data_IF_911812520777
#
_entry.id   IF_911812520777
#
_cell.length_a   1.000
_cell.length_b   1.000
_cell.length_c   1.000
_cell.angle_alpha   90.00
_cell.angle_beta   90.00
_cell.angle_gamma   90.00
#
_symmetry.space_group_name_H-M   'P 1'
#
loop_
_entity.id
_entity.type
_entity.pdbx_description
1 polymer ?
#
# COMPACT_ATOMS: atom_id res chain seq x y z
N UNK A 1 -58.48 -13.39 -50.86
CA UNK A 1 -58.72 -14.21 -51.63
C UNK A 1 -58.06 -15.30 -51.38
N UNK A 2 -58.19 -16.47 -51.05
CA UNK A 2 -57.74 -17.89 -50.49
C UNK A 2 -56.19 -18.27 -49.82
N UNK A 3 -56.82 -18.93 -48.30
CA UNK A 3 -56.56 -20.63 -48.26
C UNK A 3 -55.30 -21.27 -48.62
N UNK A 4 -54.92 -21.63 -47.58
CA UNK A 4 -55.34 -23.35 -47.37
C UNK A 4 -54.10 -23.03 -45.95
N UNK A 5 -54.16 -23.74 -44.58
CA UNK A 5 -54.83 -24.38 -44.17
C UNK A 5 -53.82 -25.74 -44.49
N UNK A 6 -53.78 -26.52 -42.91
CA UNK A 6 -53.62 -27.84 -42.47
C UNK A 6 -52.32 -28.75 -43.06
N UNK A 7 -51.37 -29.48 -42.37
CA UNK A 7 -51.46 -30.92 -42.22
C UNK A 7 -50.99 -30.72 -40.59
N UNK A 8 -51.60 -31.58 -39.60
CA UNK A 8 -51.29 -32.24 -38.24
C UNK A 8 -50.19 -34.01 -38.51
N UNK A 9 -49.59 -34.08 -38.17
CA UNK A 9 -49.76 -35.56 -37.96
C UNK A 9 -48.89 -35.68 -36.59
N UNK A 10 -49.97 -36.25 -35.63
CA UNK A 10 -49.33 -37.05 -34.30
C UNK A 10 -48.96 -38.30 -34.98
N UNK A 11 -47.64 -38.55 -34.42
CA UNK A 11 -47.22 -40.34 -34.23
C UNK A 11 -46.96 -40.01 -32.36
N UNK A 12 -47.37 -40.90 -31.94
CA UNK A 12 -47.27 -41.71 -30.59
C UNK A 12 -46.63 -43.16 -30.54
N UNK A 13 -45.78 -43.12 -29.91
CA UNK A 13 -45.65 -44.59 -28.70
C UNK A 13 -44.47 -45.13 -29.30
N UNK A 14 -43.58 -45.60 -28.62
CA UNK A 14 -43.04 -46.90 -28.22
C UNK A 14 -42.40 -46.79 -26.59
N UNK A 15 -43.03 -47.27 -25.69
CA UNK A 15 -42.09 -47.68 -24.71
C UNK A 15 -41.08 -48.65 -24.40
N UNK A 16 -40.19 -48.17 -24.42
CA UNK A 16 -38.70 -49.30 -23.85
C UNK A 16 -38.44 -49.23 -22.55
N UNK A 17 -38.44 -49.56 -21.34
CA UNK A 17 -38.04 -49.73 -20.54
C UNK A 17 -37.00 -50.27 -20.59
N UNK A 18 -35.51 -49.47 -20.05
CA UNK A 18 -34.05 -50.20 -19.73
C UNK A 18 -33.53 -50.08 -18.34
N UNK A 19 -33.90 -50.65 -17.42
CA UNK A 19 -33.55 -50.49 -16.19
C UNK A 19 -31.88 -50.85 -16.60
N UNK A 20 -30.82 -49.65 -16.64
CA UNK A 20 -29.66 -50.67 -15.98
C UNK A 20 -28.76 -49.41 -15.39
N UNK A 21 -28.11 -49.70 -13.67
CA UNK A 21 -27.16 -49.27 -13.14
C UNK A 21 -26.94 -47.33 -13.20
N UNK A 22 -27.21 -47.45 -12.14
CA UNK A 22 -26.40 -45.75 -11.55
C UNK A 22 -25.41 -46.57 -11.12
N UNK A 23 -24.07 -46.43 -12.11
CA UNK A 23 -23.15 -46.07 -12.25
C UNK A 23 -23.01 -44.21 -11.34
N UNK A 24 -22.46 -44.06 -10.25
CA UNK A 24 -21.84 -43.37 -9.83
C UNK A 24 -20.69 -42.75 -10.32
N UNK A 25 -20.89 -41.61 -11.13
CA UNK A 25 -19.77 -40.50 -11.15
C UNK A 25 -18.86 -39.90 -10.64
N UNK A 26 -17.62 -40.57 -10.47
CA UNK A 26 -16.48 -40.08 -9.28
C UNK A 26 -17.19 -38.53 -9.68
N UNK A 27 -17.74 -37.42 -8.50
CA UNK A 27 -17.51 -36.34 -8.71
C UNK A 27 -15.82 -36.08 -8.13
N UNK A 28 -15.07 -35.76 -9.30
CA UNK A 28 -14.03 -34.55 -8.71
C UNK A 28 -14.41 -33.64 -7.98
N UNK A 29 -14.90 -33.34 -7.09
CA UNK A 29 -14.63 -32.20 -6.07
C UNK A 29 -13.65 -31.43 -6.34
N UNK A 30 -13.15 -31.06 -7.07
CA UNK A 30 -12.01 -29.84 -7.13
C UNK A 30 -12.46 -29.34 -6.34
N UNK A 31 -11.78 -29.27 -5.13
CA UNK A 31 -11.97 -28.42 -4.21
C UNK A 31 -10.62 -27.46 -4.46
N UNK A 32 -11.06 -26.62 -5.32
CA UNK A 32 -10.27 -25.10 -5.45
C UNK A 32 -10.06 -24.67 -4.15
N UNK A 33 -8.80 -24.73 -3.42
CA UNK A 33 -8.09 -24.17 -2.43
C UNK A 33 -8.42 -22.97 -2.77
N UNK A 34 -9.06 -22.22 -2.28
CA UNK A 34 -9.04 -20.77 -2.49
C UNK A 34 -7.97 -20.35 -2.14
N UNK A 35 -7.40 -19.75 -3.41
CA UNK A 35 -5.83 -19.14 -3.19
C UNK A 35 -5.57 -18.48 -2.35
N UNK A 36 -4.64 -18.26 -1.31
CA UNK A 36 -4.59 -17.47 -0.22
C UNK A 36 -3.85 -16.30 -0.66
N UNK A 37 -4.82 -15.22 -0.37
CA UNK A 37 -4.52 -13.63 -0.99
C UNK A 37 -3.36 -13.26 -0.33
N UNK A 38 -2.52 -12.99 -1.21
CA UNK A 38 -0.89 -12.14 -0.71
C UNK A 38 -0.70 -10.90 0.40
N UNK A 39 0.57 -10.90 1.01
CA UNK A 39 0.61 -9.25 1.39
C UNK A 39 1.49 -8.62 0.65
N UNK A 40 1.25 -7.68 0.56
CA UNK A 40 2.03 -6.86 -0.81
C UNK A 40 2.93 -6.34 0.07
N UNK A 41 4.22 -5.81 -0.03
CA UNK A 41 5.39 -5.16 0.23
C UNK A 41 5.75 -4.33 -1.03
N UNK A 42 5.87 -2.97 -0.54
CA UNK A 42 5.80 -1.56 -1.85
C UNK A 42 7.14 -1.19 -1.43
N UNK A 43 8.38 -1.08 -1.71
CA UNK A 43 9.73 -0.48 -1.82
C UNK A 43 10.07 0.36 -2.89
N UNK A 44 9.96 1.78 -3.13
CA UNK A 44 10.14 2.69 -4.74
C UNK A 44 11.61 2.61 -5.36
N UNK A 45 12.87 2.30 -4.49
CA UNK A 45 14.00 1.80 -5.25
C UNK A 45 14.13 0.26 -5.12
N UNK A 46 15.41 0.00 -5.85
CA UNK A 46 16.26 -1.77 -5.35
C UNK A 46 16.26 -1.67 -4.13
N UNK A 47 17.31 -0.46 -3.82
CA UNK A 47 17.84 -0.66 -2.16
C UNK A 47 16.55 -1.22 -1.44
N UNK A 48 15.73 -0.34 -1.77
CA UNK A 48 14.47 -0.42 -0.97
C UNK A 48 13.22 -1.74 -0.84
N UNK A 49 14.10 -2.72 -1.94
CA UNK A 49 13.11 -3.79 -2.31
C UNK A 49 13.38 -5.35 -2.42
N UNK A 50 14.34 -4.84 -2.90
CA UNK A 50 15.11 -6.07 -3.27
C UNK A 50 15.56 -7.16 -2.38
N UNK A 51 16.60 -6.78 -1.36
CA UNK A 51 17.12 -7.38 -0.27
C UNK A 51 15.53 -8.13 0.19
N UNK A 52 14.47 -7.84 0.18
CA UNK A 52 13.20 -8.38 1.06
C UNK A 52 12.60 -9.75 0.26
N UNK A 53 13.05 -9.00 -1.28
CA UNK A 53 12.53 -9.86 -2.31
C UNK A 53 13.78 -11.21 -2.56
N UNK A 54 14.49 -10.96 -2.43
CA UNK A 54 15.33 -12.00 -2.31
C UNK A 54 15.47 -12.74 -0.72
N UNK A 55 14.56 -12.52 0.19
CA UNK A 55 14.39 -13.84 0.82
C UNK A 55 12.83 -14.27 0.87
N UNK A 56 12.19 -14.22 0.18
CA UNK A 56 11.16 -15.21 -0.56
C UNK A 56 11.70 -16.22 -1.18
N UNK A 57 10.82 -17.57 -0.75
CA UNK A 57 10.58 -18.40 -1.20
C UNK A 57 10.73 -19.11 -2.93
N UNK A 58 10.88 -19.18 -3.19
CA UNK A 58 10.29 -19.71 -4.93
C UNK A 58 9.78 -18.06 -5.69
N UNK A 59 10.76 -17.47 -5.47
CA UNK A 59 10.69 -16.04 -6.52
C UNK A 59 10.04 -16.24 -8.31
N UNK A 60 8.83 -15.48 -8.49
CA UNK A 60 8.81 -15.35 -9.95
C UNK A 60 8.60 -14.12 -9.79
N UNK A 61 9.73 -13.40 -10.86
CA UNK A 61 9.34 -12.14 -11.55
C UNK A 61 8.50 -12.09 -12.63
N UNK A 62 7.87 -11.20 -12.34
CA UNK A 62 6.77 -10.19 -13.09
C UNK A 62 6.53 -8.79 -13.44
N UNK A 63 6.79 -8.19 -14.55
CA UNK A 63 6.42 -6.83 -14.84
C UNK A 63 5.37 -6.18 -15.41
N UNK A 64 5.23 -5.38 -15.07
CA UNK A 64 3.71 -4.24 -15.65
C UNK A 64 4.31 -3.03 -15.60
N UNK A 65 4.59 -2.56 -16.94
CA UNK A 65 5.17 -1.41 -17.61
C UNK A 65 6.51 -1.67 -16.97
N UNK A 66 7.04 -0.51 -16.23
CA UNK A 66 8.34 -0.38 -15.40
C UNK A 66 8.14 -0.71 -13.86
N UNK A 67 6.58 -1.49 -13.28
CA UNK A 67 6.72 -1.69 -12.31
C UNK A 67 7.48 -3.07 -12.43
N UNK A 68 7.83 -3.91 -11.00
CA UNK A 68 8.56 -4.85 -11.20
C UNK A 68 7.85 -5.44 -9.55
N UNK A 69 7.23 -6.85 -9.85
CA UNK A 69 6.74 -7.44 -9.17
C UNK A 69 7.68 -9.07 -8.89
N UNK A 70 7.92 -8.96 -7.10
CA UNK A 70 8.89 -10.01 -7.36
C UNK A 70 7.76 -11.36 -6.10
N UNK A 71 6.87 -12.39 -6.71
CA UNK A 71 6.49 -13.18 -6.30
C UNK A 71 6.62 -14.33 -5.36
N UNK A 72 6.53 -14.48 -4.45
CA UNK A 72 7.17 -15.42 -3.73
C UNK A 72 6.15 -15.75 -2.44
N UNK A 73 6.75 -16.60 -1.48
CA UNK A 73 6.30 -17.15 -0.17
C UNK A 73 7.39 -16.91 0.84
N UNK A 74 7.03 -16.18 2.13
CA UNK A 74 7.22 -16.22 3.43
C UNK A 74 6.53 -17.00 4.45
N UNK A 75 7.52 -18.04 4.94
CA UNK A 75 6.62 -18.56 5.97
C UNK A 75 5.70 -19.95 5.41
N UNK A 76 6.07 -19.71 4.18
CA UNK A 76 4.32 -20.33 3.50
C UNK A 76 3.50 -19.76 2.69
N UNK A 77 3.11 -18.81 3.41
CA UNK A 77 2.34 -17.54 3.27
C UNK A 77 2.72 -17.04 1.79
N UNK A 78 1.78 -16.62 1.08
CA UNK A 78 1.70 -15.82 -0.42
C UNK A 78 2.31 -14.21 0.24
N UNK A 79 3.76 -13.64 -0.86
CA UNK A 79 3.78 -12.27 -0.83
C UNK A 79 4.59 -12.18 -1.61
N UNK A 80 4.14 -10.74 -2.15
CA UNK A 80 4.77 -9.88 -3.23
C UNK A 80 5.50 -8.30 -2.76
N UNK A 81 6.28 -8.64 -3.42
CA UNK A 81 7.30 -7.27 -3.19
C UNK A 81 7.30 -6.34 -4.45
N UNK A 82 7.17 -5.44 -4.32
CA UNK A 82 6.90 -4.44 -5.60
C UNK A 82 7.68 -3.13 -5.81
N UNK A 83 8.93 -3.18 -6.82
CA UNK A 83 9.60 -2.49 -7.01
C UNK A 83 8.59 -0.98 -7.61
N UNK A 84 7.84 -0.29 -6.96
CA UNK A 84 7.15 0.67 -7.46
C UNK A 84 7.87 1.94 -8.34
N UNK A 85 9.17 2.14 -8.13
CA UNK A 85 9.44 3.79 -8.97
C UNK A 85 9.49 4.40 -7.80
N UNK A 86 9.93 5.62 -7.73
CA UNK A 86 10.10 6.73 -6.86
C UNK A 86 8.71 7.67 -7.25
N UNK A 87 8.22 8.83 -6.08
CA UNK A 87 7.21 9.16 -6.56
C UNK A 87 5.77 8.74 -6.01
N UNK A 88 4.76 9.86 -6.07
CA UNK A 88 3.08 9.66 -5.86
C UNK A 88 2.87 8.76 -7.11
N UNK A 89 3.10 9.55 -7.97
CA UNK A 89 2.13 8.85 -9.49
C UNK A 89 2.78 7.15 -9.54
N UNK A 90 3.78 7.05 -9.71
CA UNK A 90 4.56 5.91 -9.92
C UNK A 90 4.22 4.93 -8.27
N UNK A 91 3.75 5.16 -7.75
CA UNK A 91 3.13 4.41 -6.19
C UNK A 91 1.81 4.53 -6.20
N UNK A 92 0.91 5.34 -6.53
CA UNK A 92 -0.52 5.13 -7.05
C UNK A 92 -0.64 4.10 -8.15
N UNK A 93 0.10 4.03 -9.39
CA UNK A 93 -0.52 3.18 -10.34
C UNK A 93 -0.08 1.78 -9.88
N UNK A 94 1.43 1.96 -9.26
CA UNK A 94 1.89 0.43 -9.21
C UNK A 94 1.01 -0.59 -8.09
N UNK A 95 0.03 0.62 -7.11
CA UNK A 95 -0.34 -0.24 -5.94
C UNK A 95 -1.89 -0.63 -6.67
N UNK A 96 -2.32 -0.01 -7.76
CA UNK A 96 -4.05 0.14 -7.85
C UNK A 96 -3.67 -1.51 -9.37
N UNK A 97 -2.34 -1.09 -9.79
CA UNK A 97 -2.25 -2.39 -10.80
C UNK A 97 -2.06 -3.69 -9.82
N UNK A 98 -1.42 -3.19 -8.73
CA UNK A 98 -1.32 -4.99 -7.40
C UNK A 98 -2.31 -5.08 -6.97
N UNK A 99 -3.21 -4.23 -6.63
CA UNK A 99 -4.28 -4.78 -6.13
C UNK A 99 -5.54 -5.26 -7.06
N UNK A 100 -5.86 -5.12 -8.50
CA UNK A 100 -6.53 -5.30 -9.17
C UNK A 100 -5.46 -6.68 -9.75
N UNK A 101 -4.65 -6.81 -9.96
CA UNK A 101 -3.57 -8.29 -10.57
C UNK A 101 -3.64 -8.95 -8.98
N UNK A 102 -3.69 -9.12 -7.67
CA UNK A 102 -2.93 -9.85 -6.94
C UNK A 102 -3.77 -9.84 -5.85
N UNK A 103 -4.81 -8.93 -5.72
CA UNK A 103 -6.15 -8.79 -4.50
C UNK A 103 -5.06 -9.27 -3.31
N UNK A 104 -4.20 -8.10 -3.06
CA UNK A 104 -3.84 -8.53 -1.27
C UNK A 104 -4.51 -7.95 -0.22
N UNK A 105 -4.63 -8.65 1.10
CA UNK A 105 -5.07 -8.63 2.05
C UNK A 105 -4.67 -7.46 2.97
N UNK A 106 -3.36 -7.20 2.41
CA UNK A 106 -2.92 -5.98 2.89
C UNK A 106 -1.59 -5.71 2.24
N UNK A 107 -1.63 -4.16 2.52
CA UNK A 107 -0.40 -3.44 1.94
C UNK A 107 0.83 -2.88 2.49
N UNK A 108 1.67 -3.10 2.88
CA UNK A 108 3.11 -2.64 3.55
C UNK A 108 3.68 -1.41 2.82
N UNK A 109 3.64 -0.20 2.89
CA UNK A 109 4.31 0.55 2.05
C UNK A 109 5.82 0.82 2.86
N UNK A 110 6.88 0.85 2.50
CA UNK A 110 8.30 0.79 3.27
C UNK A 110 9.47 1.38 2.44
N UNK A 111 10.27 2.38 3.11
CA UNK A 111 11.39 2.94 2.64
C UNK A 111 11.66 3.95 3.70
N UNK A 112 12.98 5.04 2.74
CA UNK A 112 13.79 5.79 3.53
C UNK A 112 12.94 7.28 4.07
N UNK A 113 13.05 7.77 5.03
CA UNK A 113 12.27 9.24 5.06
C UNK A 113 13.61 9.91 5.38
N UNK A 114 12.94 11.72 4.81
CA UNK A 114 13.63 12.83 5.83
C UNK A 114 12.91 12.78 7.27
N UNK A 115 13.76 13.51 8.09
CA UNK A 115 13.27 13.82 9.53
C UNK A 115 12.67 15.03 9.59
N UNK A 116 11.47 14.99 10.42
CA UNK A 116 10.90 16.36 10.60
C UNK A 116 10.55 16.32 12.37
N UNK A 117 10.50 15.38 13.02
CA UNK A 117 10.62 15.74 14.05
C UNK A 117 12.24 15.49 14.73
N UNK A 118 12.48 17.12 15.73
CA UNK A 118 13.69 16.71 16.00
C UNK A 118 14.37 16.11 17.16
N UNK A 119 13.17 15.01 17.72
CA UNK A 119 13.28 14.14 18.81
C UNK A 119 14.45 12.56 17.83
N UNK A 120 14.09 12.47 16.63
CA UNK A 120 14.29 11.36 16.00
C UNK A 120 15.66 11.53 15.23
N UNK A 121 16.47 10.66 15.09
CA UNK A 121 17.87 10.56 14.80
C UNK A 121 17.94 9.60 13.05
N UNK A 122 18.85 9.82 12.46
CA UNK A 122 19.35 8.70 11.61
C UNK A 122 19.05 7.09 12.22
N UNK A 123 18.47 6.21 10.77
CA UNK A 123 17.67 4.84 11.70
C UNK A 123 16.53 4.43 12.77
N UNK A 124 16.31 5.78 13.44
CA UNK A 124 15.29 5.36 13.65
C UNK A 124 13.81 5.10 12.75
N UNK A 125 13.34 4.38 13.22
CA UNK A 125 11.62 4.05 12.53
C UNK A 125 10.40 4.88 12.51
N UNK A 126 9.84 5.20 11.77
CA UNK A 126 8.72 5.51 12.42
C UNK A 126 7.14 4.69 11.60
N UNK A 127 6.49 4.30 12.69
CA UNK A 127 5.47 3.26 11.75
C UNK A 127 4.12 4.51 11.45
N UNK A 128 3.46 4.43 10.41
CA UNK A 128 2.53 5.54 10.10
C UNK A 128 1.53 5.34 10.65
N UNK A 129 0.88 5.59 11.80
CA UNK A 129 -0.25 6.01 12.59
C UNK A 129 -0.82 6.29 11.81
N UNK A 130 -0.57 7.26 11.12
CA UNK A 130 -1.15 7.78 10.11
C UNK A 130 -0.57 8.01 8.83
N UNK A 131 -0.72 9.05 7.58
CA UNK A 131 -0.21 9.40 6.42
C UNK A 131 -0.80 10.53 6.03
N UNK A 132 -0.16 11.56 5.44
CA UNK A 132 -0.75 12.55 4.82
C UNK A 132 0.01 13.28 3.65
N UNK A 133 -1.20 13.66 2.01
CA UNK A 133 0.14 14.05 1.30
C UNK A 133 0.13 16.06 1.51
N UNK A 134 1.44 16.13 2.57
CA UNK A 134 2.10 17.33 2.46
C UNK A 134 2.06 18.32 1.27
N UNK A 135 2.13 17.78 0.30
CA UNK A 135 2.21 18.53 -0.85
C UNK A 135 1.02 18.89 -1.84
N UNK A 136 -0.09 18.48 -0.60
CA UNK A 136 -1.19 19.29 -1.42
C UNK A 136 -1.71 20.41 -0.76
N UNK A 137 -1.95 21.78 -1.23
CA UNK A 137 -1.49 22.85 -0.76
C UNK A 137 -1.96 23.94 -1.71
N UNK A 138 -2.67 25.02 -1.04
CA UNK A 138 -3.06 26.12 -1.43
C UNK A 138 -2.82 27.18 -1.29
N UNK A 139 -2.68 28.01 -1.75
CA UNK A 139 -1.93 29.61 -1.67
C UNK A 139 -3.18 30.93 -1.84
N UNK A 140 -3.29 31.97 -1.08
CA UNK A 140 -4.25 33.11 -1.28
C UNK A 140 -3.06 33.85 -2.41
N UNK A 141 -4.37 34.24 -3.01
CA UNK A 141 -4.06 35.05 -4.32
C UNK A 141 -3.35 36.90 -3.83
N UNK A 142 -1.97 36.59 -4.95
CA UNK A 142 -1.24 38.02 -4.17
C UNK A 142 -1.00 38.56 -5.86
N UNK A 143 -0.51 39.61 -5.55
CA UNK A 143 -0.71 40.33 -7.03
C UNK A 143 0.96 40.53 -7.53
N UNK A 144 1.56 40.29 -8.70
CA UNK A 144 2.66 40.62 -9.33
C UNK A 144 3.61 41.56 -8.23
N UNK A 145 4.91 40.49 -7.82
CA UNK A 145 6.08 41.26 -6.82
C UNK A 145 5.39 41.70 -5.83
N UNK A 146 4.48 40.43 -5.25
CA UNK A 146 3.94 40.97 -4.09
C UNK A 146 4.99 39.97 -2.78
N UNK A 147 5.53 38.89 -3.86
CA UNK A 147 6.45 38.00 -2.71
C UNK A 147 6.12 36.49 -3.67
N UNK A 148 6.57 35.11 -2.89
CA UNK A 148 6.63 34.28 -2.34
C UNK A 148 6.57 34.02 -1.29
N UNK A 149 5.39 33.51 -0.67
CA UNK A 149 6.35 32.59 1.30
C UNK A 149 5.66 31.53 1.05
N UNK A 150 5.62 30.60 1.27
CA UNK A 150 5.63 28.90 0.99
C UNK A 150 5.13 28.40 2.20
N UNK A 151 5.63 29.23 3.54
CA UNK A 151 4.84 28.70 4.95
C UNK A 151 3.34 29.65 5.38
N UNK A 152 3.24 30.42 4.18
CA UNK A 152 1.52 31.30 3.70
C UNK A 152 0.35 29.92 3.66
N UNK A 153 1.31 29.00 2.79
CA UNK A 153 0.38 27.77 2.30
C UNK A 153 -0.04 27.20 3.03
N UNK A 154 -1.42 27.37 2.54
CA UNK A 154 -2.69 26.27 3.59
C UNK A 154 -2.78 24.83 3.35
N UNK A 155 -2.77 23.93 4.05
CA UNK A 155 -3.35 22.65 3.33
C UNK A 155 -4.27 22.48 2.78
N UNK A 156 -5.12 21.69 1.69
CA UNK A 156 -5.62 21.25 0.79
C UNK A 156 -6.24 19.55 0.86
N UNK A 157 -7.14 19.33 1.56
CA UNK A 157 -7.64 18.06 2.11
C UNK A 157 -8.30 17.64 0.52
N UNK A 158 -7.58 16.31 0.10
CA UNK A 158 -8.17 16.62 -1.50
C UNK A 158 -9.29 15.19 -1.16
N UNK A 159 -9.31 14.14 -0.49
CA UNK A 159 -9.71 13.68 0.15
C UNK A 159 -11.42 13.30 0.43
N UNK A 160 -12.58 12.97 0.49
CA UNK A 160 -13.71 13.00 1.39
C UNK A 160 -13.42 11.71 1.88
N UNK A 161 -14.14 12.00 2.99
CA UNK A 161 -14.52 10.98 4.41
C UNK A 161 -15.19 9.60 4.05
N UNK A 162 -15.86 9.83 2.90
CA UNK A 162 -16.56 8.78 2.35
C UNK A 162 -16.10 8.14 0.92
N UNK A 163 -15.15 8.21 0.67
CA UNK A 163 -14.51 7.65 -0.70
C UNK A 163 -13.45 8.78 -1.33
N UNK A 164 -12.74 8.25 -2.20
CA UNK A 164 -11.44 9.40 -3.01
C UNK A 164 -12.19 10.12 -3.64
N UNK A 165 -13.49 9.88 -4.74
CA UNK A 165 -14.21 10.14 -5.72
C UNK A 165 -14.67 11.23 -6.04
N UNK A 166 -14.90 12.34 -4.55
CA UNK A 166 -15.50 12.97 -4.06
C UNK A 166 -16.60 13.66 -4.61
N UNK A 167 -17.77 12.70 -5.04
CA UNK A 167 -18.78 12.64 -5.38
C UNK A 167 -19.83 13.24 -4.59
N UNK A 168 -19.92 13.90 -3.42
CA UNK A 168 -20.92 14.99 -3.16
C UNK A 168 -19.48 16.13 -2.20
N UNK A 169 -19.56 17.14 -3.54
CA UNK A 169 -18.64 18.15 -3.20
C UNK A 169 -18.94 19.11 -1.71
N UNK A 170 -20.05 18.24 -0.96
CA UNK A 170 -19.86 18.75 0.78
C UNK A 170 -19.16 17.80 1.49
N UNK A 171 -19.51 16.54 1.26
CA UNK A 171 -18.52 16.00 1.89
C UNK A 171 -17.15 16.36 2.69
N UNK A 172 -17.12 15.52 4.40
CA UNK A 172 -15.82 16.40 4.70
C UNK A 172 -15.04 15.45 3.72
N UNK A 173 -13.68 16.27 4.17
CA UNK A 173 -12.75 16.00 3.81
C UNK A 173 -11.40 15.53 4.55
N UNK A 174 -10.65 14.62 4.08
CA UNK A 174 -9.74 14.05 5.23
C UNK A 174 -8.48 14.30 4.79
N UNK A 175 -7.78 14.63 5.94
CA UNK A 175 -6.55 15.10 5.60
C UNK A 175 -5.48 14.06 5.61
N UNK A 176 -5.85 12.96 6.61
CA UNK A 176 -4.95 11.76 7.16
C UNK A 176 -5.40 10.41 6.31
N UNK A 177 -4.75 9.22 6.67
CA UNK A 177 -5.09 8.15 6.11
C UNK A 177 -4.45 7.37 7.42
N UNK A 178 -4.99 6.94 8.51
CA UNK A 178 -5.11 6.05 9.17
C UNK A 178 -4.22 4.64 8.91
N UNK A 179 -3.34 4.25 9.46
CA UNK A 179 -2.50 3.32 9.58
C UNK A 179 -3.34 1.96 10.37
N UNK A 180 -3.50 0.88 9.45
CA UNK A 180 -4.38 -0.20 9.95
C UNK A 180 -3.56 -0.77 11.03
N UNK A 181 -5.03 -0.76 12.22
CA UNK A 181 -4.54 -1.52 13.36
C UNK A 181 -3.92 -2.65 13.85
N UNK A 182 -4.53 -4.01 13.29
CA UNK A 182 -3.54 -5.25 13.00
C UNK A 182 -2.07 -5.41 12.42
N UNK A 183 -1.62 -4.86 11.55
CA UNK A 183 -0.30 -4.28 10.91
C UNK A 183 0.61 -3.17 11.96
N UNK A 184 -0.24 -2.58 12.30
CA UNK A 184 0.32 -1.50 13.50
C UNK A 184 0.94 -2.27 14.73
N UNK A 185 -0.68 -3.31 15.77
CA UNK A 185 0.23 -4.46 16.13
C UNK A 185 1.26 -5.03 16.19
N UNK A 186 0.89 -5.46 15.00
CA UNK A 186 2.24 -6.78 14.41
C UNK A 186 3.55 -5.94 14.42
N UNK A 187 3.80 -4.51 13.56
CA UNK A 187 4.69 -3.56 13.85
C UNK A 187 5.29 -3.63 15.58
N UNK A 188 4.05 -3.57 15.97
CA UNK A 188 4.87 -2.57 17.69
C UNK A 188 5.41 -3.69 18.33
N UNK A 189 4.98 -5.27 18.20
CA UNK A 189 5.09 -6.22 19.00
C UNK A 189 6.78 -6.99 18.61
N UNK A 190 7.42 -6.64 17.00
CA UNK A 190 9.01 -6.81 16.81
C UNK A 190 9.39 -6.03 17.56
N UNK A 191 8.85 -4.75 17.57
CA UNK A 191 10.35 -3.25 17.67
C UNK A 191 11.90 -3.60 18.14
N UNK A 192 11.20 -4.19 19.82
CA UNK A 192 12.47 -5.16 20.42
C UNK A 192 13.37 -5.47 19.32
N UNK A 193 12.80 -6.09 18.49
CA UNK A 193 14.16 -7.31 17.19
C UNK A 193 15.03 -5.59 16.72
N UNK A 194 14.63 -4.99 16.64
CA UNK A 194 15.79 -3.55 15.63
C UNK A 194 16.03 -3.10 16.82
N UNK A 195 17.57 -3.21 16.65
CA UNK A 195 18.56 -2.51 17.51
C UNK A 195 19.37 -1.22 16.88
N UNK A 196 18.86 -0.61 15.33
CA UNK A 196 19.71 0.50 15.02
C UNK A 196 19.47 1.61 15.70
N UNK A 197 18.39 1.78 15.89
CA UNK A 197 17.75 3.09 16.38
C UNK A 197 16.59 2.78 17.28
N UNK A 198 15.65 3.88 17.80
CA UNK A 198 13.89 3.18 17.82
C UNK A 198 12.76 2.63 17.17
N UNK A 199 12.01 2.20 17.06
CA UNK A 199 10.66 2.48 16.69
C UNK A 199 9.51 3.05 17.28
N UNK A 200 9.24 3.91 16.68
CA UNK A 200 8.02 4.86 16.89
C UNK A 200 7.09 4.91 16.52
N UNK A 201 5.76 5.76 16.65
CA UNK A 201 4.54 5.64 16.19
C UNK A 201 4.60 7.29 15.74
N UNK A 202 4.22 7.66 14.26
CA UNK A 202 4.18 9.02 14.06
C UNK A 202 3.29 9.00 12.61
N UNK A 203 3.69 10.11 12.11
CA UNK A 203 2.85 10.67 11.19
C UNK A 203 3.63 11.04 9.96
N UNK A 204 3.41 10.12 8.75
CA UNK A 204 4.25 10.09 7.63
C UNK A 204 3.54 11.45 6.88
N UNK A 205 4.65 12.26 6.33
CA UNK A 205 4.67 13.15 5.04
C UNK A 205 4.99 12.71 3.63
N UNK A 206 3.82 12.49 2.66
CA UNK A 206 4.14 12.46 1.64
C UNK A 206 4.33 13.42 0.68
N UNK A 207 5.38 13.91 -0.46
CA UNK A 207 5.15 14.56 -1.38
C UNK A 207 6.21 14.29 -2.05
N UNK A 208 6.26 15.00 -3.59
CA UNK A 208 7.45 14.96 -4.40
C UNK A 208 8.39 15.89 -4.63
N UNK A 209 8.44 16.40 -3.29
CA UNK A 209 9.67 17.13 -2.99
C UNK A 209 10.63 16.86 -1.91
N UNK A 210 12.33 16.84 -2.02
CA UNK A 210 13.51 17.05 -1.03
C UNK A 210 13.34 18.28 -0.38
N UNK A 211 12.59 18.20 1.10
CA UNK A 211 12.39 19.51 1.71
C UNK A 211 14.28 19.41 2.49
N UNK A 212 14.82 20.52 2.30
CA UNK A 212 16.39 20.40 3.28
C UNK A 212 15.84 21.84 3.67
N UNK A 213 15.18 22.57 4.21
CA UNK A 213 14.77 23.86 4.64
C UNK A 213 14.39 24.01 5.98
N UNK A 214 15.30 24.38 7.23
CA UNK A 214 15.26 23.98 8.25
C UNK A 214 13.34 24.45 8.29
N UNK A 215 13.15 25.51 8.24
CA UNK A 215 12.21 26.43 8.34
C UNK A 215 10.85 25.86 7.87
N UNK A 216 11.00 25.40 6.84
CA UNK A 216 9.78 24.37 6.10
C UNK A 216 9.70 22.76 6.70
N UNK A 217 10.76 22.53 6.98
CA UNK A 217 10.71 21.18 7.78
C UNK A 217 10.00 21.29 8.74
N UNK A 218 10.14 22.41 10.03
CA UNK A 218 9.51 22.32 10.98
C UNK A 218 8.21 22.86 10.47
N UNK A 219 7.65 23.66 10.12
CA UNK A 219 6.18 24.25 9.58
C UNK A 219 5.49 22.74 9.11
N UNK A 220 6.32 22.15 8.19
CA UNK A 220 5.44 20.36 8.35
C UNK A 220 5.29 19.88 9.13
N UNK A 221 6.26 19.89 10.22
CA UNK A 221 5.95 19.06 11.91
C UNK A 221 4.84 20.08 12.69
N UNK A 222 4.85 21.29 12.49
CA UNK A 222 4.06 22.02 13.16
C UNK A 222 3.21 21.68 12.49
N UNK A 223 2.19 22.05 11.33
CA UNK A 223 1.24 21.95 11.00
C UNK A 223 0.19 20.83 10.33
N UNK A 224 1.19 20.27 10.13
CA UNK A 224 0.51 18.11 9.97
C UNK A 224 1.14 17.34 11.16
N UNK A 225 1.68 18.19 12.30
CA UNK A 225 2.26 16.71 12.72
C UNK A 225 3.03 15.58 11.95
N UNK A 226 4.05 16.17 10.97
CA UNK A 226 4.73 14.68 10.55
C UNK A 226 6.10 14.56 11.32
N UNK A 227 6.13 13.06 11.87
CA UNK A 227 7.55 13.30 11.92
C UNK A 227 8.56 12.97 11.02
N UNK A 228 8.58 12.17 10.00
CA UNK A 228 9.20 12.10 8.72
C UNK A 228 8.18 12.67 7.66
N UNK A 229 9.00 12.88 6.18
CA UNK A 229 8.60 13.07 4.74
C UNK A 229 9.37 11.63 4.12
N UNK A 230 8.50 11.62 2.65
CA UNK A 230 9.25 10.79 2.01
C UNK A 230 8.02 11.07 0.77
N UNK A 231 8.49 10.13 -0.82
CA UNK A 231 7.63 10.72 -2.09
C UNK A 231 6.42 9.70 -2.28
N UNK A 232 5.38 8.73 -1.45
CA UNK A 232 5.00 7.58 -2.14
C UNK A 232 3.84 7.19 -0.99
N UNK A 233 4.13 7.12 0.49
CA UNK A 233 3.31 6.67 1.31
C UNK A 233 1.29 6.85 1.19
N UNK A 234 1.28 8.43 1.09
CA UNK A 234 0.36 9.40 0.82
C UNK A 234 -0.56 8.28 -0.57
N UNK A 235 0.10 8.41 -1.71
CA UNK A 235 -0.71 7.79 -2.86
C UNK A 235 -0.65 6.67 -2.92
N UNK A 236 0.45 5.69 -1.98
CA UNK A 236 -0.09 4.02 -1.44
C UNK A 236 -1.64 3.99 -1.01
N UNK A 237 -1.55 4.59 0.45
CA UNK A 237 -2.46 4.61 1.21
C UNK A 237 -3.89 5.30 0.90
N UNK A 238 -3.81 6.65 0.15
CA UNK A 238 -5.12 6.39 -1.06
C UNK A 238 -5.95 5.81 -1.95
N UNK A 239 -4.79 4.95 -2.39
CA UNK A 239 -5.20 3.94 -3.75
C UNK A 239 -5.68 2.52 -2.23
N UNK A 240 -4.85 2.40 -1.78
CA UNK A 240 -5.42 1.53 -0.46
C UNK A 240 -6.90 1.80 0.08
N UNK A 241 -6.69 2.56 0.60
CA UNK A 241 -8.58 3.39 1.31
C UNK A 241 -9.36 2.94 -0.19
N UNK A 242 -9.04 3.78 -1.15
CA UNK A 242 -10.06 3.16 -2.34
C UNK A 242 -10.67 2.10 -2.79
N UNK A 243 -9.98 0.99 -2.31
CA UNK A 243 -9.95 -0.42 -2.47
C UNK A 243 -10.36 -1.07 -1.30
N UNK A 244 -10.69 -0.46 0.07
CA UNK A 244 -10.73 -0.85 1.26
C UNK A 244 -9.82 -1.90 1.32
N UNK A 245 -8.41 -1.37 1.05
CA UNK A 245 -7.20 -2.71 2.07
C UNK A 245 -6.65 -2.37 2.76
N UNK A 246 -6.45 -3.14 4.12
CA UNK A 246 -5.60 -2.75 4.84
C UNK A 246 -3.77 -2.02 4.65
N UNK A 247 -3.69 -0.90 5.14
CA UNK A 247 -2.59 -0.09 4.97
C UNK A 247 -1.49 -0.10 5.96
N UNK A 248 0.23 -0.04 6.20
CA UNK A 248 0.63 0.98 6.81
C UNK A 248 2.05 1.12 6.09
N UNK A 249 2.26 2.25 6.59
CA UNK A 249 3.33 2.76 5.98
C UNK A 249 4.54 2.62 7.18
N UNK A 250 5.87 1.93 6.52
CA UNK A 250 7.34 2.03 7.75
C UNK A 250 7.92 3.18 6.85
N UNK A 251 8.92 3.81 7.75
CA UNK A 251 9.84 4.34 7.00
C UNK A 251 11.13 4.59 8.00
N UNK A 252 12.27 4.54 7.46
CA UNK A 252 13.41 4.66 8.27
C UNK A 252 14.09 5.88 8.02
N UNK A 253 14.50 7.01 9.14
CA UNK A 253 15.14 7.99 8.41
C UNK A 253 16.35 7.72 8.13
N UNK A 254 16.95 8.47 6.82
CA UNK A 254 17.90 8.41 6.31
C UNK A 254 18.70 9.44 6.10
N UNK A 255 18.22 10.90 6.82
CA UNK A 255 18.74 11.93 6.66
C UNK A 255 17.50 12.78 7.81
N UNK A 256 18.40 13.81 9.02
CA UNK A 256 17.94 15.05 9.10
C UNK A 256 18.43 16.31 9.19
N UNK A 257 18.70 17.28 9.83
CA UNK A 257 19.06 18.44 10.63
C UNK A 257 20.73 18.02 11.01
N UNK A 258 20.67 16.67 11.51
CA UNK A 258 21.51 16.32 12.78
C UNK A 258 22.83 15.82 11.80
N UNK A 259 22.32 15.26 10.37
CA UNK A 259 23.23 14.96 9.77
C UNK A 259 23.40 15.90 8.73
N UNK A 260 23.46 17.06 8.26
CA UNK A 260 23.42 17.93 7.64
C UNK A 260 22.94 17.38 6.45
N UNK A 261 21.52 17.03 6.44
CA UNK A 261 20.56 16.57 5.19
C UNK A 261 21.02 15.58 4.31
N UNK A 262 22.23 14.82 4.89
CA UNK A 262 22.73 13.91 4.20
C UNK A 262 22.00 12.56 3.53
N UNK A 263 21.72 11.68 2.60
CA UNK A 263 21.20 10.68 2.88
C UNK A 263 21.98 8.74 2.97
N UNK A 264 21.67 8.90 4.09
CA UNK A 264 22.00 7.38 4.28
C UNK A 264 21.57 6.01 3.62
N UNK A 265 22.22 5.63 3.04
CA UNK A 265 21.79 4.11 1.81
C UNK A 265 21.48 3.17 2.83
N UNK A 266 22.75 2.92 4.20
CA UNK A 266 22.52 1.69 4.80
C UNK A 266 20.98 1.40 5.48
N UNK A 267 20.58 2.38 5.75
CA UNK A 267 19.10 2.39 6.81
C UNK A 267 17.94 2.26 5.62
N UNK A 268 17.93 1.75 4.40
CA UNK A 268 17.13 0.99 3.50
C UNK A 268 17.05 -0.32 3.89
N UNK A 269 17.83 -1.37 3.74
CA UNK A 269 18.50 -2.45 4.45
C UNK A 269 18.42 -2.25 5.82
N UNK A 270 18.32 -1.99 6.69
CA UNK A 270 17.97 -1.75 7.84
C UNK A 270 16.05 -1.67 8.34
N UNK A 271 15.51 -1.10 7.12
CA UNK A 271 13.75 -1.14 7.23
C UNK A 271 13.49 -2.29 6.54
N UNK A 272 14.38 -2.66 5.71
CA UNK A 272 13.90 -4.05 5.21
C UNK A 272 14.05 -5.02 6.02
N UNK A 273 14.81 -5.15 7.03
CA UNK A 273 15.44 -5.96 8.01
C UNK A 273 14.11 -5.98 9.18
N UNK A 274 13.49 -4.73 9.41
CA UNK A 274 12.80 -4.73 10.34
C UNK A 274 11.44 -5.14 9.67
N UNK A 275 11.28 -4.86 8.45
CA UNK A 275 9.66 -4.68 7.94
C UNK A 275 9.42 -6.83 7.85
N UNK A 276 10.49 -7.34 7.41
CA UNK A 276 10.90 -8.52 7.25
C UNK A 276 10.43 -9.26 8.54
N UNK A 277 10.62 -8.93 9.32
CA UNK A 277 9.93 -8.86 11.32
C UNK A 277 8.48 -8.61 11.21
N UNK A 278 8.14 -7.72 10.74
CA UNK A 278 6.61 -7.19 10.74
C UNK A 278 5.85 -8.44 9.80
N UNK A 279 6.02 -8.54 8.52
CA UNK A 279 5.57 -9.67 7.89
C UNK A 279 5.09 -10.77 8.45
N UNK A 280 6.40 -11.24 9.02
CA UNK A 280 6.83 -12.83 10.10
C UNK A 280 5.41 -12.65 11.00
N UNK A 281 5.23 -11.45 11.95
CA UNK A 281 4.60 -11.50 12.82
C UNK A 281 2.95 -11.27 12.75
N UNK A 282 2.67 -10.62 11.46
CA UNK A 282 1.85 -10.47 10.31
C UNK A 282 0.91 -11.42 10.09
N UNK A 283 1.51 -12.39 9.23
CA UNK A 283 1.07 -13.67 9.22
C UNK A 283 1.08 -14.91 10.39
N UNK A 284 1.85 -14.93 11.50
CA UNK A 284 1.49 -15.67 12.79
C UNK A 284 0.16 -15.22 13.51
N UNK A 285 0.10 -13.81 13.01
CA UNK A 285 -1.32 -13.21 13.58
C UNK A 285 -2.53 -14.13 12.73
N UNK A 286 -2.30 -14.07 11.46
CA UNK A 286 -3.32 -14.60 10.50
C UNK A 286 -3.73 -16.21 10.59
N UNK A 287 -2.89 -16.82 10.96
CA UNK A 287 -2.78 -18.13 11.01
C UNK A 287 -3.61 -18.60 12.73
N UNK A 288 -3.73 -17.43 13.99
CA UNK A 288 -4.09 -17.68 14.80
C UNK A 288 -5.41 -17.30 14.92
N UNK A 289 -6.30 -16.72 13.69
CA UNK A 289 -7.19 -16.35 13.61
C UNK A 289 -8.52 -17.40 12.99
#
# INVERSE_FOLDING_TARGET
MKKNLTLFAVIAVMFATLLTGCASAPQFETEAESAQRPILIQGPMPIEAEKFAQRLDKVKVEKSGTFVFYIGKLDKYPVIVAKTGKGMENTAAATAVAIEKYDPIAIINQGTSGGHDPSLNVFDIVLGERTTNIGSLKTGHLEENEGIEPTNWIPMDLMASEGSAGEDPNAEKARYYEGDADLLAAANAVKDKYTKGKVVKGTIGSADVWNNEVDRINWFHENYGTSVEEMEGAAAAQIAKAYDVPFLGIRVLSNNKTNGGQYNPNTAEANQDYVYEVVKQYISKIHEK
#
